data_IF_764876810899
#
_entry.id   IF_764876810899
#
_cell.length_a   1.000
_cell.length_b   1.000
_cell.length_c   1.000
_cell.angle_alpha   90.00
_cell.angle_beta   90.00
_cell.angle_gamma   90.00
#
_symmetry.space_group_name_H-M   'P 1'
#
loop_
_entity.id
_entity.type
_entity.pdbx_description
1 polymer ?
#
# COMPACT_ATOMS: atom_id res chain seq x y z
N UNK A 1 -17.91 -6.65 -0.88
CA UNK A 1 -16.14 -6.79 -0.39
C UNK A 1 -15.39 -6.87 -1.05
N UNK A 2 -14.66 -6.22 -1.55
CA UNK A 2 -13.73 -5.67 -2.07
C UNK A 2 -11.96 -6.01 -1.71
N UNK A 3 -11.28 -7.14 -2.01
CA UNK A 3 -9.65 -7.63 -1.91
C UNK A 3 -8.85 -6.74 -2.75
N UNK A 4 -8.41 -6.40 -2.02
CA UNK A 4 -7.39 -5.00 -3.05
C UNK A 4 -5.75 -5.63 -2.53
N UNK A 5 -5.02 -5.81 -3.45
CA UNK A 5 -3.52 -5.96 -3.43
C UNK A 5 -2.55 -4.91 -2.75
N UNK A 6 -2.40 -4.72 -1.21
CA UNK A 6 -1.81 -4.05 -0.74
C UNK A 6 -0.35 -4.23 -1.08
N UNK A 7 0.51 -3.10 -1.28
CA UNK A 7 1.91 -2.99 -1.01
C UNK A 7 2.46 -1.81 -0.59
N UNK A 8 3.12 -1.71 0.75
CA UNK A 8 3.26 -1.05 1.71
C UNK A 8 5.09 -0.95 1.98
N UNK A 9 5.37 0.34 2.18
CA UNK A 9 7.15 0.58 2.41
C UNK A 9 6.78 0.94 3.92
N UNK A 10 7.62 0.29 5.08
CA UNK A 10 7.65 1.03 6.68
C UNK A 10 8.95 1.46 6.60
N UNK A 11 9.04 3.07 6.81
CA UNK A 11 9.96 3.18 7.45
C UNK A 11 9.99 4.28 8.54
N UNK A 12 11.33 3.89 9.55
CA UNK A 12 11.47 4.74 10.72
C UNK A 12 11.92 6.45 10.77
N UNK A 13 12.09 6.70 9.79
CA UNK A 13 12.57 8.14 9.32
C UNK A 13 11.34 8.51 8.82
N UNK A 14 11.00 10.58 9.09
CA UNK A 14 9.80 10.64 8.06
C UNK A 14 11.16 10.98 7.14
N UNK A 15 12.42 11.61 6.67
CA UNK A 15 13.39 12.13 5.90
C UNK A 15 13.16 10.72 4.77
N UNK A 16 13.43 9.99 5.06
CA UNK A 16 13.39 8.68 4.34
C UNK A 16 12.35 8.35 3.45
N UNK A 17 11.07 8.57 4.26
CA UNK A 17 9.80 8.66 3.41
C UNK A 17 10.06 9.35 2.26
N UNK A 18 10.36 10.87 2.96
CA UNK A 18 10.01 12.05 2.09
C UNK A 18 10.78 11.50 0.37
N UNK A 19 12.38 10.78 0.69
CA UNK A 19 12.92 10.21 -0.23
C UNK A 19 12.49 9.55 -0.96
N UNK A 20 12.25 8.78 -0.95
CA UNK A 20 11.13 7.46 -1.37
C UNK A 20 10.23 8.30 -2.11
N UNK A 21 9.36 8.89 -1.82
CA UNK A 21 8.59 9.51 -2.54
C UNK A 21 9.16 10.48 -3.60
N UNK A 22 10.13 10.86 -3.58
CA UNK A 22 10.77 11.54 -4.34
C UNK A 22 11.41 10.70 -5.67
N UNK A 23 11.64 9.81 -5.19
CA UNK A 23 12.34 8.72 -6.06
C UNK A 23 11.48 8.01 -6.65
N UNK A 24 10.51 7.84 -6.26
CA UNK A 24 9.39 7.70 -7.00
C UNK A 24 8.10 8.38 -7.83
N UNK A 25 8.45 9.85 -7.64
CA UNK A 25 8.52 10.74 -8.18
C UNK A 25 9.35 10.95 -9.83
N UNK A 26 10.37 10.51 -9.22
CA UNK A 26 11.52 10.38 -10.48
C UNK A 26 11.51 9.14 -11.27
N UNK A 27 10.33 8.41 -11.11
CA UNK A 27 9.76 7.28 -11.97
C UNK A 27 10.95 5.60 -11.64
N UNK A 28 11.51 5.75 -9.88
CA UNK A 28 11.71 4.68 -9.37
C UNK A 28 10.39 3.83 -9.12
N UNK A 29 10.81 2.48 -9.44
CA UNK A 29 9.94 0.95 -9.27
C UNK A 29 9.77 1.18 -7.56
N UNK A 30 8.38 1.18 -7.30
CA UNK A 30 7.85 1.15 -5.77
C UNK A 30 8.54 -0.17 -5.13
N UNK A 31 8.64 -1.10 -5.81
CA UNK A 31 9.32 -2.57 -5.74
C UNK A 31 10.48 -2.91 -5.24
N UNK A 32 11.51 -1.75 -5.59
CA UNK A 32 13.03 -2.03 -5.50
C UNK A 32 13.16 -0.92 -4.45
N UNK A 33 12.38 0.45 -4.18
CA UNK A 33 12.17 1.06 -3.13
C UNK A 33 12.07 0.39 -1.99
N UNK A 34 10.73 -0.24 -2.15
CA UNK A 34 10.71 -1.60 -1.05
C UNK A 34 11.10 -2.90 -0.34
N UNK A 35 11.91 -3.37 -1.46
CA UNK A 35 12.78 -4.09 -1.31
C UNK A 35 14.44 -3.66 -0.38
N UNK A 36 14.60 -2.46 -0.49
CA UNK A 36 15.67 -1.91 -0.29
C UNK A 36 15.75 -1.44 0.86
N UNK A 37 14.61 -0.34 1.08
CA UNK A 37 14.43 0.81 2.24
C UNK A 37 13.07 0.27 3.28
N UNK A 38 12.16 -0.81 2.79
CA UNK A 38 11.51 -1.25 4.16
C UNK A 38 12.09 -2.25 5.15
N UNK A 39 11.54 -1.43 6.14
CA UNK A 39 11.93 -2.10 7.58
C UNK A 39 10.79 -3.39 7.85
N UNK A 40 9.93 -3.97 7.09
CA UNK A 40 9.00 -4.75 7.51
C UNK A 40 9.82 -6.21 6.44
N UNK A 41 9.20 -7.45 7.10
CA UNK A 41 9.51 -8.70 6.00
C UNK A 41 9.21 -8.82 4.99
N UNK A 42 7.75 -7.90 4.28
CA UNK A 42 7.22 -7.82 3.43
C UNK A 42 8.47 -7.05 1.73
N UNK A 43 9.76 -6.24 2.61
CA UNK A 43 10.70 -6.27 1.62
C UNK A 43 11.16 -7.29 0.81
N UNK A 44 10.76 -8.25 1.25
CA UNK A 44 11.69 -9.48 0.25
C UNK A 44 10.48 -9.57 -0.65
N UNK A 45 9.25 -9.28 -0.64
CA UNK A 45 8.43 -9.83 -1.68
C UNK A 45 7.96 -8.26 -2.35
N UNK A 46 8.88 -7.53 -2.31
CA UNK A 46 9.25 -5.94 -2.71
C UNK A 46 7.61 -4.66 -2.36
N UNK A 47 7.13 -5.40 -0.89
CA UNK A 47 6.73 -4.32 -0.21
C UNK A 47 5.03 -5.45 -0.26
N UNK A 48 5.15 -6.25 -0.63
CA UNK A 48 3.35 -7.04 -1.18
C UNK A 48 3.14 -7.38 0.06
N UNK A 49 2.09 -6.98 0.85
CA UNK A 49 1.59 -6.99 1.85
C UNK A 49 0.20 -8.16 1.76
N UNK A 50 0.39 -8.72 1.12
CA UNK A 50 -0.64 -9.49 0.62
C UNK A 50 -2.32 -8.62 0.41
N UNK A 51 -2.98 -9.20 0.51
CA UNK A 51 -4.56 -9.28 -0.03
C UNK A 51 -5.24 -9.11 1.13
N UNK A 52 -5.95 -7.48 1.15
CA UNK A 52 -6.38 -6.76 2.49
C UNK A 52 -7.93 -6.36 1.81
N UNK A 53 -8.93 -7.13 2.74
CA UNK A 53 -9.90 -6.32 2.37
C UNK A 53 -10.40 -5.37 2.67
N UNK A 54 -11.09 -4.27 2.01
CA UNK A 54 -11.02 -2.96 2.14
C UNK A 54 -11.65 -2.54 3.34
N UNK A 55 -12.41 -3.23 3.84
CA UNK A 55 -13.18 -3.03 5.53
C UNK A 55 -12.41 -3.12 6.52
N UNK A 56 -11.27 -4.13 6.79
CA UNK A 56 -10.61 -4.39 7.53
C UNK A 56 -9.15 -3.62 7.66
N UNK A 57 -9.33 -2.51 6.63
CA UNK A 57 -8.06 -1.69 6.58
C UNK A 57 -8.00 -0.65 7.11
N UNK A 58 -7.52 0.13 8.27
CA UNK A 58 -7.27 1.22 8.61
C UNK A 58 -8.34 2.39 7.44
N UNK A 59 -9.07 3.25 8.39
CA UNK A 59 -9.99 4.54 6.88
C UNK A 59 -8.87 5.24 6.87
N UNK A 60 -7.87 5.61 7.36
CA UNK A 60 -6.92 6.35 6.76
C UNK A 60 -6.30 5.68 5.62
N UNK A 61 -5.98 4.77 5.64
CA UNK A 61 -5.32 3.86 4.71
C UNK A 61 -6.12 3.59 3.52
N UNK A 62 -7.76 3.17 3.32
CA UNK A 62 -8.53 3.33 2.85
C UNK A 62 -8.37 4.62 2.09
N UNK A 63 -8.75 5.21 2.83
CA UNK A 63 -8.94 6.99 2.17
C UNK A 63 -7.84 7.27 1.37
N UNK A 64 -6.73 7.17 2.00
CA UNK A 64 -5.10 6.95 1.15
C UNK A 64 -5.58 6.45 -0.28
N UNK A 65 -5.42 5.32 -0.26
CA UNK A 65 -5.67 4.38 -1.53
C UNK A 65 -6.89 4.85 -2.46
N UNK A 66 -7.77 5.01 -1.47
CA UNK A 66 -9.17 5.53 -2.53
C UNK A 66 -9.08 6.94 -3.19
N UNK A 67 -7.99 7.76 -2.55
CA UNK A 67 -7.76 8.98 -2.93
C UNK A 67 -9.28 9.95 -2.37
N UNK A 68 -9.87 9.62 -1.38
CA UNK A 68 -10.59 10.14 -0.39
C UNK A 68 -9.93 10.28 1.04
N UNK A 69 -8.75 12.25 0.59
CA UNK A 69 -8.51 12.65 1.59
C UNK A 69 -7.90 13.59 1.69
N UNK A 70 -7.53 15.11 2.67
CA UNK A 70 -6.69 15.92 2.09
C UNK A 70 -5.04 15.47 2.13
N UNK A 71 -4.92 14.44 2.35
CA UNK A 71 -3.52 13.83 2.31
C UNK A 71 -3.62 13.08 1.12
N UNK A 72 -4.50 12.68 0.35
CA UNK A 72 -4.58 11.87 -1.25
C UNK A 72 -3.77 12.63 -2.11
N UNK A 73 -2.41 12.34 -2.48
CA UNK A 73 -2.07 12.56 -3.75
C UNK A 73 -2.70 11.67 -5.20
N UNK A 74 -2.89 12.35 -6.37
CA UNK A 74 -3.61 11.59 -6.84
C UNK A 74 -2.32 10.98 -8.05
N UNK A 75 -2.16 9.52 -7.92
CA UNK A 75 -1.21 8.63 -7.80
C UNK A 75 -1.10 7.53 -7.82
N UNK A 76 -0.02 6.77 -8.30
CA UNK A 76 0.03 4.97 -8.27
C UNK A 76 0.27 4.52 -6.43
N UNK A 77 1.03 5.94 -5.78
CA UNK A 77 1.12 5.72 -4.36
C UNK A 77 1.06 6.53 -3.35
N UNK A 78 0.87 6.21 -2.36
CA UNK A 78 -0.53 7.56 -0.96
C UNK A 78 0.46 7.10 0.03
N UNK A 79 0.89 8.31 0.81
CA UNK A 79 1.78 8.38 1.84
C UNK A 79 2.25 10.13 2.19
N UNK A 80 3.47 10.16 3.05
CA UNK A 80 3.73 8.94 4.19
C UNK A 80 2.94 9.02 4.92
N UNK A 81 2.15 8.26 5.38
CA UNK A 81 1.02 8.14 6.34
C UNK A 81 1.65 7.56 7.76
N UNK A 82 1.99 8.19 8.58
CA UNK A 82 2.07 8.78 10.05
C UNK A 82 1.66 7.64 10.65
N UNK A 83 2.19 6.40 11.06
CA UNK A 83 1.60 5.39 12.22
C UNK A 83 2.49 5.73 13.44
N UNK A 84 2.19 4.67 14.73
CA UNK A 84 3.13 4.28 16.13
C UNK A 84 4.24 3.53 15.66
N UNK A 85 4.11 2.67 14.37
CA UNK A 85 5.43 1.91 14.13
C UNK A 85 6.15 2.26 13.30
N UNK A 86 5.97 4.02 12.55
CA UNK A 86 6.96 4.56 11.50
C UNK A 86 6.08 5.13 10.75
N UNK A 87 6.64 5.61 9.74
CA UNK A 87 5.78 6.36 7.93
C UNK A 87 5.65 5.17 7.14
N UNK A 88 4.54 5.20 6.60
CA UNK A 88 4.38 4.14 5.52
C UNK A 88 3.50 4.43 4.49
N UNK A 89 4.61 4.16 3.00
CA UNK A 89 4.08 4.15 2.25
C UNK A 89 3.28 3.35 1.57
N UNK A 90 1.87 3.66 1.11
CA UNK A 90 1.29 2.52 0.51
C UNK A 90 0.57 2.81 -0.95
N UNK A 91 1.17 1.32 -1.61
CA UNK A 91 -0.08 1.38 -3.60
C UNK A 91 -0.96 0.36 -2.90
N UNK A 92 -1.91 0.44 -4.15
CA UNK A 92 -2.64 -0.40 -4.52
C UNK A 92 -2.10 -1.11 -6.00
N UNK A 93 -2.04 -2.33 -6.06
CA UNK A 93 -2.18 -3.17 -7.32
C UNK A 93 -3.51 -3.12 -7.50
N UNK A 94 -3.77 -2.78 -9.00
CA UNK A 94 -5.42 -2.73 -9.19
C UNK A 94 -6.41 -3.56 -8.71
N UNK A 95 -7.48 -2.67 -8.71
CA UNK A 95 -8.27 -3.50 -7.77
C UNK A 95 -8.55 -4.67 -8.81
N UNK A 96 -8.97 -5.95 -8.27
CA UNK A 96 -8.93 -7.06 -9.13
C UNK A 96 -10.59 -7.47 -8.38
N UNK A 97 -11.25 -6.63 -9.11
CA UNK A 97 -12.94 -7.10 -8.97
C UNK A 97 -12.91 -8.47 -8.97
N UNK A 98 -13.05 -9.47 -7.38
CA UNK A 98 -13.01 -10.47 -7.56
C UNK A 98 -14.66 -11.05 -8.25
N UNK A 99 -14.16 -11.77 -9.93
CA UNK A 99 -14.73 -12.33 -10.70
C UNK A 99 -15.47 -13.31 -9.38
N UNK A 100 -16.65 -13.55 -9.06
CA UNK A 100 -17.18 -14.32 -8.58
C UNK A 100 -17.40 -15.53 -9.15
N UNK A 101 -16.26 -16.61 -8.98
CA UNK A 101 -15.47 -17.42 -9.76
C UNK A 101 -15.53 -18.34 -8.70
N UNK A 102 -16.34 -19.63 -8.02
CA UNK A 102 -16.85 -20.15 -8.49
C UNK A 102 -17.93 -20.97 -7.12
N UNK A 103 -19.74 -20.64 -7.13
CA UNK A 103 -20.56 -22.05 -6.88
C UNK A 103 -19.52 -23.18 -5.74
N UNK A 104 -21.05 -23.44 -4.91
CA UNK A 104 -21.42 -24.84 -4.31
C UNK A 104 -20.48 -25.80 -3.25
N UNK A 105 -21.29 -26.27 -2.16
CA UNK A 105 -21.43 -27.34 -1.73
C UNK A 105 -21.95 -26.85 -0.84
N UNK A 106 -23.52 -27.48 -0.81
CA UNK A 106 -23.64 -28.57 -0.02
C UNK A 106 -24.46 -28.20 1.54
N UNK A 107 -25.61 -28.02 2.02
CA UNK A 107 -26.30 -28.50 3.55
C UNK A 107 -27.66 -27.96 3.79
#
# INVERSE_FOLDING_TARGET
MSTIALHHILVKSPLLAEDILRELQLGAEFGDLAAEYSACPSARQQGFAGYHDTDNLPTALVQAIFGQGEQAIAGPYQGPVRTQFGYHIVRSADQVPRPMLFDEQAG
#
